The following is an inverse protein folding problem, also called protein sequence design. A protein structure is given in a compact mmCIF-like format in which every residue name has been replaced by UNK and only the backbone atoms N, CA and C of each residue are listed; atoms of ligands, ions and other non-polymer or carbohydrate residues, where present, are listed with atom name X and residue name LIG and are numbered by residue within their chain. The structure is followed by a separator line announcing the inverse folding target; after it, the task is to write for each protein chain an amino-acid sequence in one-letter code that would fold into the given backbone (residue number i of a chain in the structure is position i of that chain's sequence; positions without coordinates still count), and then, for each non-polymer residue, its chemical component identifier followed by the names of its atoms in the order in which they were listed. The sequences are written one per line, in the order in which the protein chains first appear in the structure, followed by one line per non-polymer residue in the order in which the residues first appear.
data_IF_923205263743
#
_entry.id   IF_923205263743
#
_cell.length_a   1.000
_cell.length_b   1.000
_cell.length_c   1.000
_cell.angle_alpha   90.00
_cell.angle_beta   90.00
_cell.angle_gamma   90.00
#
_symmetry.space_group_name_H-M   'P 1'
#
loop_
_entity.id
_entity.type
_entity.pdbx_description
1 polymer ?
#
# COMPACT_ATOMS: atom_id res chain seq x y z
N UNK A 1 12.10 10.62 5.82
CA UNK A 1 12.14 9.83 4.57
C UNK A 1 12.52 10.65 3.38
N UNK A 2 13.67 10.42 2.45
CA UNK A 2 12.88 10.63 0.59
C UNK A 2 12.14 9.99 0.32
N UNK A 3 10.93 10.37 -0.36
CA UNK A 3 9.76 9.46 -0.83
C UNK A 3 11.05 9.45 -2.13
N UNK A 4 10.69 8.16 -2.48
CA UNK A 4 11.22 8.02 -4.44
C UNK A 4 10.64 8.21 -5.32
N UNK A 5 11.71 8.91 -6.48
CA UNK A 5 11.11 8.69 -7.40
C UNK A 5 10.21 7.74 -8.10
N UNK A 6 10.04 6.32 -7.68
CA UNK A 6 8.94 5.85 -7.87
C UNK A 6 8.12 5.58 -6.88
N UNK A 7 7.77 6.13 -5.85
CA UNK A 7 6.75 6.09 -5.28
C UNK A 7 6.10 7.47 -5.47
N UNK A 8 6.77 8.32 -5.70
CA UNK A 8 6.04 9.88 -6.49
C UNK A 8 4.91 8.94 -7.82
N UNK A 9 5.74 8.75 -8.64
CA UNK A 9 5.11 7.82 -9.89
C UNK A 9 3.97 7.41 -9.36
N UNK A 10 3.69 6.47 -8.74
CA UNK A 10 2.87 5.41 -8.44
C UNK A 10 1.63 6.50 -7.86
N UNK A 11 2.23 7.21 -6.68
CA UNK A 11 1.27 8.02 -5.99
C UNK A 11 0.31 8.72 -6.76
N UNK A 12 1.21 9.86 -8.18
CA UNK A 12 0.05 10.63 -8.76
C UNK A 12 -0.56 10.00 -10.02
N UNK A 13 0.20 8.44 -10.74
CA UNK A 13 -0.99 7.77 -11.27
C UNK A 13 -2.10 6.95 -10.51
N UNK A 14 -2.15 6.69 -9.45
CA UNK A 14 -3.26 6.46 -8.86
C UNK A 14 -4.45 7.32 -7.95
N UNK A 15 -3.63 8.90 -7.87
CA UNK A 15 -4.60 9.68 -7.76
C UNK A 15 -5.30 10.52 -8.98
N UNK A 16 -4.48 10.30 -10.19
CA UNK A 16 -5.33 10.82 -11.51
C UNK A 16 -6.30 9.50 -11.55
N UNK A 17 -6.08 8.65 -11.74
CA UNK A 17 -7.19 7.33 -11.85
C UNK A 17 -8.01 7.73 -10.76
N UNK A 18 -8.11 7.60 -9.67
CA UNK A 18 -9.07 8.15 -8.73
C UNK A 18 -9.85 8.92 -9.04
N UNK A 19 -9.50 10.65 -9.44
CA UNK A 19 -9.94 12.06 -9.99
C UNK A 19 -10.73 11.19 -11.42
N UNK A 20 -10.34 10.74 -12.00
CA UNK A 20 -10.89 9.99 -13.48
C UNK A 20 -12.54 9.02 -12.84
N UNK A 21 -12.48 8.27 -11.84
CA UNK A 21 -13.57 7.60 -11.57
C UNK A 21 -14.12 8.21 -10.44
N UNK A 22 -13.38 9.43 -10.34
CA UNK A 22 -14.96 10.39 -8.81
C UNK A 22 -15.09 9.61 -7.30
N UNK A 23 -13.54 8.85 -7.64
CA UNK A 23 -13.13 8.21 -6.27
C UNK A 23 -12.31 8.59 -5.16
N UNK A 24 -11.90 9.81 -5.20
CA UNK A 24 -10.75 10.39 -4.70
C UNK A 24 -10.91 10.09 -3.02
N UNK A 25 -12.13 10.67 -2.13
CA UNK A 25 -12.18 10.24 -1.11
C UNK A 25 -12.28 8.92 -0.72
N UNK A 26 -12.79 7.86 -1.36
CA UNK A 26 -12.50 6.41 -1.18
C UNK A 26 -11.06 5.91 -1.24
N UNK A 27 -10.57 6.03 -2.21
CA UNK A 27 -8.79 6.16 -2.25
C UNK A 27 -8.21 6.79 -1.27
N UNK A 28 -8.44 7.95 -0.81
CA UNK A 28 -7.82 8.04 0.52
C UNK A 28 -7.94 7.72 1.48
N UNK A 29 -9.57 7.31 1.69
CA UNK A 29 -9.70 6.42 3.11
C UNK A 29 -8.65 4.92 3.06
N UNK A 30 -8.72 4.53 1.63
CA UNK A 30 -7.97 3.04 1.64
C UNK A 30 -6.87 3.17 1.93
N UNK A 31 -6.07 4.25 1.44
CA UNK A 31 -4.76 4.87 1.28
C UNK A 31 -4.44 4.64 3.56
N UNK A 32 -5.06 5.23 3.94
CA UNK A 32 -5.02 5.80 5.49
C UNK A 32 -5.37 4.42 6.33
N UNK A 33 -6.49 3.41 5.94
CA UNK A 33 -6.09 2.42 6.42
C UNK A 33 -5.23 1.55 6.11
N UNK A 34 -4.97 1.52 4.54
CA UNK A 34 -3.38 0.49 4.54
C UNK A 34 -2.29 1.28 5.26
N UNK A 35 -1.72 2.11 5.11
CA UNK A 35 -0.95 2.74 5.89
C UNK A 35 -0.94 2.57 7.85
N UNK A 36 -2.08 2.93 8.34
CA UNK A 36 -2.53 2.55 9.67
C UNK A 36 -2.42 1.09 9.85
N UNK A 37 -2.93 -0.05 9.31
CA UNK A 37 -2.63 -1.40 9.34
C UNK A 37 -0.93 -1.53 9.35
N UNK A 38 -0.19 -1.38 8.10
CA UNK A 38 1.24 -2.06 8.35
C UNK A 38 1.69 -1.29 9.21
N UNK A 39 1.76 0.08 10.20
CA UNK A 39 2.21 1.22 10.82
C UNK A 39 1.53 0.38 12.66
N UNK A 40 0.22 -0.07 12.43
CA UNK A 40 -0.28 -0.80 13.93
C UNK A 40 0.04 -1.72 14.07
N UNK A 41 0.76 -3.15 12.66
CA UNK A 41 1.85 -4.31 13.46
C UNK A 41 3.42 -4.55 12.75
N UNK A 42 4.07 -4.50 13.98
CA UNK A 42 5.12 -4.81 13.94
C UNK A 42 6.00 -6.17 13.10
N UNK A 43 4.95 -7.30 12.79
CA UNK A 43 5.02 -8.52 12.57
C UNK A 43 4.41 -8.55 11.14
N UNK A 44 3.78 -7.72 10.73
CA UNK A 44 3.37 -7.46 8.86
C UNK A 44 4.33 -7.04 8.53
N UNK A 45 4.99 -6.08 9.02
CA UNK A 45 6.09 -5.05 8.81
C UNK A 45 7.35 -5.45 8.51
N UNK A 46 7.40 -6.46 9.42
CA UNK A 46 8.66 -8.07 9.40
C UNK A 46 8.47 -8.86 8.13
N UNK A 47 7.13 -8.97 7.97
CA UNK A 47 6.91 -10.45 6.72
C UNK A 47 7.00 -9.49 5.77
N UNK A 48 6.83 -8.31 5.63
CA UNK A 48 6.77 -7.66 4.11
C UNK A 48 8.08 -7.28 3.99
N UNK A 49 9.07 -6.93 4.84
CA UNK A 49 10.36 -6.70 4.57
C UNK A 49 11.30 -7.63 4.14
N UNK A 50 10.97 -8.67 4.67
CA UNK A 50 12.09 -10.31 4.85
C UNK A 50 11.74 -10.74 3.63
N UNK A 51 13.29 -10.60 3.64
CA UNK A 51 13.85 -11.66 2.24
C UNK A 51 13.88 -13.10 1.71
N UNK A 52 13.38 -13.46 2.66
CA UNK A 52 13.08 -14.66 2.82
C UNK A 52 11.48 -15.57 2.35
N UNK A 53 10.78 -14.51 2.75
CA UNK A 53 9.28 -14.80 2.16
C UNK A 53 8.84 -14.83 0.82
N UNK A 54 8.52 -15.82 0.21
CA UNK A 54 8.12 -15.46 -0.94
C UNK A 54 7.15 -14.50 -1.13
N UNK A 55 7.58 -13.91 -3.05
CA UNK A 55 6.45 -12.73 -3.22
C UNK A 55 5.34 -12.94 -3.43
N UNK A 56 4.75 -14.32 -3.77
CA UNK A 56 3.80 -14.52 -4.00
C UNK A 56 2.68 -14.90 -2.78
N UNK A 57 3.42 -15.51 -1.18
CA UNK A 57 2.68 -15.77 -0.13
C UNK A 57 2.72 -13.80 0.66
N UNK A 58 3.51 -12.33 -0.05
CA UNK A 58 3.13 -11.77 0.46
C UNK A 58 1.85 -11.58 -0.66
N UNK A 59 1.67 -11.02 -1.40
CA UNK A 59 0.68 -10.98 -2.21
C UNK A 59 -0.52 -12.01 -1.32
N UNK A 60 -0.73 -13.04 -1.43
CA UNK A 60 -1.83 -13.42 -0.84
C UNK A 60 -1.61 -12.92 0.40
N UNK A 61 -1.31 -12.96 1.77
CA UNK A 61 -1.07 -12.46 2.52
C UNK A 61 -2.07 -10.79 2.53
N UNK A 62 -1.85 -9.89 1.53
CA UNK A 62 -2.25 -8.51 1.67
C UNK A 62 -3.80 -8.90 1.16
N UNK A 63 -3.84 -9.71 0.00
CA UNK A 63 -5.05 -9.96 -0.33
C UNK A 63 -6.30 -10.85 0.67
N UNK A 64 -5.70 -11.13 1.69
CA UNK A 64 -6.57 -11.74 2.75
C UNK A 64 -6.60 -10.77 3.96
N UNK A 65 -5.97 -9.56 4.21
CA UNK A 65 -5.88 -8.48 4.92
C UNK A 65 -6.86 -6.99 4.45
N UNK A 66 -6.70 -6.85 2.97
CA UNK A 66 -7.17 -6.09 2.42
C UNK A 66 -8.16 -6.55 1.11
#
# INVERSE_FOLDING_TARGET
MLVSKAARRYATALLESANEQGSIENTLKDIHLIKATIEGSKELRAFLKSPVVKPADKQKALASIF
#
